data_IF_544085046199
#
_entry.id   IF_544085046199
#
_cell.length_a   1.000
_cell.length_b   1.000
_cell.length_c   1.000
_cell.angle_alpha   90.00
_cell.angle_beta   90.00
_cell.angle_gamma   90.00
#
_symmetry.space_group_name_H-M   'P 1'
#
loop_
_entity.id
_entity.type
_entity.pdbx_description
1 polymer ?
#
# COMPACT_ATOMS: atom_id res chain seq x y z
N UNK A 1 0.83 2.83 -20.38
CA UNK A 1 1.51 2.79 -21.41
C UNK A 1 2.04 4.68 -22.04
N UNK A 2 0.73 4.44 -22.73
CA UNK A 2 1.11 6.11 -23.36
C UNK A 2 1.31 7.16 -22.80
N UNK A 3 1.21 7.43 -21.06
CA UNK A 3 1.96 8.90 -20.44
C UNK A 3 0.84 9.57 -19.81
N UNK A 4 -0.56 9.23 -19.39
CA UNK A 4 -1.21 9.54 -19.12
C UNK A 4 -1.17 8.79 -17.62
N UNK A 5 -1.70 10.04 -16.51
CA UNK A 5 -2.13 9.35 -14.86
C UNK A 5 -3.10 8.32 -14.38
N UNK A 6 -2.86 7.77 -13.42
CA UNK A 6 -3.52 7.29 -12.44
C UNK A 6 -3.60 7.48 -11.29
N UNK A 7 -4.72 7.65 -10.12
CA UNK A 7 -4.87 8.13 -9.16
C UNK A 7 -5.99 7.41 -8.09
N UNK A 8 -5.55 5.76 -7.32
CA UNK A 8 -6.86 5.16 -7.45
C UNK A 8 -6.56 5.45 -5.05
N UNK A 9 -7.57 4.73 -5.03
CA UNK A 9 -8.54 4.58 -3.43
C UNK A 9 -8.47 3.58 -2.86
N UNK A 10 -8.26 3.03 -2.27
CA UNK A 10 -8.67 2.26 -1.59
C UNK A 10 -9.41 0.81 -2.31
N UNK A 11 -10.96 0.66 -2.05
CA UNK A 11 -11.58 -0.15 -2.95
C UNK A 11 -11.07 -0.44 -4.99
N UNK A 12 -10.16 0.83 -5.46
CA UNK A 12 -9.62 0.30 -6.24
C UNK A 12 -8.89 -0.82 -6.90
N UNK A 13 -8.16 -1.29 -5.75
CA UNK A 13 -7.52 -2.86 -5.69
C UNK A 13 -8.51 -3.91 -5.70
N UNK A 14 -9.74 -3.52 -5.09
CA UNK A 14 -10.63 -4.70 -4.81
C UNK A 14 -11.36 -4.52 -5.96
N UNK A 15 -12.00 -3.71 -7.60
CA UNK A 15 -12.50 -3.82 -8.44
C UNK A 15 -12.54 -4.47 -9.25
N UNK A 16 -11.27 -5.31 -9.36
CA UNK A 16 -11.00 -6.57 -10.11
C UNK A 16 -10.15 -7.90 -8.88
N UNK A 17 -10.55 -9.26 -10.11
CA UNK A 17 -9.70 -9.90 -9.54
C UNK A 17 -8.85 -10.84 -10.47
N UNK A 18 -7.75 -10.97 -9.75
CA UNK A 18 -7.08 -12.13 -10.69
C UNK A 18 -7.22 -13.58 -10.45
N UNK A 19 -7.63 -14.13 -11.33
CA UNK A 19 -7.89 -15.61 -11.15
C UNK A 19 -7.16 -16.52 -10.13
N UNK A 20 -7.40 -17.44 -9.12
CA UNK A 20 -6.47 -18.48 -8.37
C UNK A 20 -6.80 -17.98 -6.81
N UNK A 21 -5.75 -18.58 -6.29
CA UNK A 21 -6.04 -18.66 -4.60
C UNK A 21 -6.06 -17.57 -4.13
N UNK A 22 -6.77 -17.05 -3.15
CA UNK A 22 -6.74 -15.78 -2.31
C UNK A 22 -5.15 -15.35 -1.58
N UNK A 23 -4.77 -16.48 -0.76
CA UNK A 23 -3.30 -16.58 -0.43
C UNK A 23 -2.06 -16.49 -0.77
N UNK A 24 -2.25 -16.61 -2.86
CA UNK A 24 -1.29 -16.89 -3.81
C UNK A 24 -1.03 -15.85 -4.42
N UNK A 25 0.10 -15.52 -4.50
CA UNK A 25 1.28 -14.75 -5.69
C UNK A 25 0.99 -15.80 -6.50
N UNK A 26 0.69 -14.62 -7.72
CA UNK A 26 0.69 -15.02 -9.26
C UNK A 26 1.85 -14.36 -10.05
N UNK A 27 2.31 -14.80 -11.05
CA UNK A 27 3.37 -14.26 -11.70
C UNK A 27 2.92 -12.99 -12.65
N UNK A 28 3.78 -11.93 -13.01
CA UNK A 28 2.81 -11.15 -13.31
C UNK A 28 2.12 -11.71 -14.66
N UNK A 29 2.43 -12.46 -15.46
CA UNK A 29 1.53 -12.50 -16.98
C UNK A 29 0.35 -12.95 -16.33
N UNK A 30 -0.15 -13.63 -15.40
CA UNK A 30 -0.96 -13.98 -15.08
C UNK A 30 -2.36 -12.76 -14.35
N UNK A 31 -1.68 -11.72 -13.90
CA UNK A 31 -2.67 -11.09 -12.92
C UNK A 31 -3.91 -10.32 -14.21
N UNK A 32 -4.23 -9.64 -13.48
CA UNK A 32 -5.22 -8.75 -14.12
C UNK A 32 -4.91 -7.72 -14.74
N UNK A 33 -4.10 -7.01 -15.90
CA UNK A 33 -4.00 -6.07 -16.63
C UNK A 33 -4.41 -4.77 -15.40
N UNK A 34 -5.13 -4.48 -15.17
CA UNK A 34 -5.28 -3.25 -14.23
C UNK A 34 -5.07 -3.66 -13.04
N UNK A 35 -5.05 -4.39 -12.07
CA UNK A 35 -4.21 -5.00 -11.01
C UNK A 35 -2.76 -4.77 -10.97
N UNK A 36 -2.41 -5.53 -12.54
CA UNK A 36 -1.46 -5.27 -13.06
C UNK A 36 -0.43 -3.89 -12.73
N UNK A 37 -1.45 -2.83 -13.49
CA UNK A 37 -1.19 -1.49 -13.67
C UNK A 37 -0.92 -1.12 -12.17
N UNK A 38 -1.86 -1.20 -11.00
CA UNK A 38 -2.50 -0.58 -9.81
C UNK A 38 -0.80 -1.02 -9.14
N UNK A 39 -0.30 -2.24 -9.37
CA UNK A 39 0.85 -2.63 -8.50
C UNK A 39 0.50 -3.60 -6.78
N UNK A 40 -0.87 -4.02 -6.80
CA UNK A 40 -1.10 -4.45 -5.80
C UNK A 40 -2.90 -5.00 -5.76
N UNK A 41 -3.21 -5.95 -5.01
CA UNK A 41 -4.68 -6.26 -5.25
C UNK A 41 -4.93 -6.78 -3.53
N UNK A 42 -6.52 -6.39 -3.38
CA UNK A 42 -6.96 -7.06 -2.17
C UNK A 42 -6.97 -8.45 -1.87
N UNK A 43 -7.11 -8.78 -0.47
CA UNK A 43 -7.09 -10.35 -0.57
C UNK A 43 -8.92 -9.93 0.66
N UNK A 44 -8.34 -9.46 1.83
CA UNK A 44 -9.24 -9.22 2.60
C UNK A 44 -9.10 -8.10 3.69
N UNK A 45 -9.78 -7.73 4.52
CA UNK A 45 -9.57 -7.04 6.22
C UNK A 45 -10.15 -6.83 7.38
N UNK A 46 -8.99 -6.83 8.55
CA UNK A 46 -9.66 -6.63 9.74
C UNK A 46 -10.63 -5.90 9.91
N UNK A 47 -11.47 -5.72 11.16
CA UNK A 47 -12.02 -4.18 11.79
C UNK A 47 -11.48 -2.94 11.40
N UNK A 48 -12.03 -2.25 11.78
CA UNK A 48 -11.51 -0.54 11.01
C UNK A 48 -11.55 -0.78 12.57
N UNK A 49 -10.19 0.15 12.68
CA UNK A 49 -9.23 0.35 13.81
C UNK A 49 -8.58 1.20 13.54
N UNK A 50 -8.10 1.66 14.84
CA UNK A 50 -6.72 3.23 14.46
C UNK A 50 -5.12 2.15 14.08
N UNK A 51 -4.50 2.71 13.51
CA UNK A 51 -3.44 2.04 13.21
C UNK A 51 -2.36 3.01 12.64
N UNK A 52 -0.51 2.90 12.79
CA UNK A 52 -0.31 3.91 12.07
C UNK A 52 0.48 3.17 10.82
N UNK A 53 1.26 3.79 10.33
CA UNK A 53 1.62 3.93 8.97
C UNK A 53 3.42 4.48 9.39
N UNK A 54 4.03 3.70 8.70
CA UNK A 54 5.76 4.49 8.86
C UNK A 54 5.54 5.21 7.57
N UNK A 55 6.31 6.06 7.12
CA UNK A 55 6.75 7.17 6.23
C UNK A 55 7.85 6.58 6.00
N UNK A 56 8.24 6.13 4.60
CA UNK A 56 9.49 5.42 4.34
C UNK A 56 9.83 6.46 3.54
N UNK A 57 9.16 6.61 2.74
CA UNK A 57 9.46 8.17 1.64
C UNK A 57 9.14 9.54 1.81
N UNK A 58 10.06 10.71 1.71
CA UNK A 58 9.19 12.13 1.61
C UNK A 58 10.05 12.57 0.38
N UNK A 59 10.22 12.01 -0.66
CA UNK A 59 10.82 12.62 -1.86
C UNK A 59 9.37 13.12 -2.86
N UNK A 60 8.50 12.82 -2.63
CA UNK A 60 7.41 13.07 -3.57
C UNK A 60 6.76 14.67 -2.68
N UNK A 61 6.32 15.46 -3.54
CA UNK A 61 6.08 17.16 -2.48
C UNK A 61 4.83 17.24 -2.79
N UNK A 62 4.30 17.24 -1.24
CA UNK A 62 4.36 17.87 -0.69
C UNK A 62 4.85 16.97 0.81
N UNK A 63 5.04 15.66 0.54
CA UNK A 63 4.89 14.89 1.82
C UNK A 63 6.46 15.23 3.02
N UNK A 64 7.27 15.77 2.75
CA UNK A 64 8.61 16.63 3.24
C UNK A 64 7.89 17.66 4.12
N UNK A 65 6.43 18.43 3.78
CA UNK A 65 5.81 19.61 4.81
C UNK A 65 5.42 18.66 5.82
N UNK A 66 5.18 17.64 6.25
CA UNK A 66 4.75 16.48 7.73
C UNK A 66 6.10 16.82 8.49
N UNK A 67 7.12 17.21 8.21
CA UNK A 67 7.87 17.01 9.13
C UNK A 67 8.93 15.65 9.59
N UNK A 68 9.99 16.03 10.49
CA UNK A 68 10.07 14.75 11.11
C UNK A 68 9.48 13.44 11.64
N UNK A 69 8.61 13.67 11.88
CA UNK A 69 7.73 12.32 12.23
C UNK A 69 7.54 10.95 11.46
N UNK A 70 8.11 10.27 12.20
CA UNK A 70 8.59 9.03 11.49
C UNK A 70 7.01 8.32 10.48
N UNK A 71 6.05 8.44 11.11
CA UNK A 71 4.65 7.41 10.83
C UNK A 71 3.53 8.64 11.12
N UNK A 72 2.42 8.33 10.80
CA UNK A 72 0.98 8.76 10.61
C UNK A 72 0.18 7.46 11.20
N UNK A 73 -0.87 8.45 11.76
CA UNK A 73 -1.99 7.18 12.43
C UNK A 73 -3.29 7.94 11.77
N UNK A 74 -4.45 6.56 11.51
CA UNK A 74 -5.65 6.83 11.08
C UNK A 74 -6.20 5.90 11.61
N UNK A 75 -7.57 6.14 11.80
CA UNK A 75 -8.74 5.07 11.81
C UNK A 75 -9.46 4.98 10.55
N UNK A 76 -9.42 3.61 10.24
CA UNK A 76 -9.47 3.14 9.18
C UNK A 76 -9.53 1.47 8.52
N UNK A 77 -10.35 1.09 7.49
CA UNK A 77 -10.51 -0.25 7.02
C UNK A 77 -8.96 -0.43 6.52
N UNK A 78 -7.93 -1.14 6.85
CA UNK A 78 -7.12 -1.49 6.51
C UNK A 78 -7.26 -3.00 5.48
N UNK A 79 -6.68 -2.79 4.26
CA UNK A 79 -5.95 -3.80 3.39
C UNK A 79 -5.49 -4.81 3.73
N UNK A 80 -5.28 -5.71 3.75
CA UNK A 80 -4.37 -6.82 3.68
C UNK A 80 -4.45 -6.95 2.02
N UNK A 81 -3.43 -7.33 1.35
CA UNK A 81 -2.96 -7.45 -0.01
C UNK A 81 -1.73 -8.55 -0.31
N UNK A 82 -1.91 -8.64 -1.44
CA UNK A 82 -1.16 -9.41 -2.63
C UNK A 82 -0.60 -8.88 -3.44
N UNK A 83 0.21 -9.49 -4.35
CA UNK A 83 0.68 -8.79 -5.61
C UNK A 83 1.41 -7.83 -5.98
N UNK A 84 2.18 -7.82 -5.12
CA UNK A 84 2.84 -6.17 -5.29
C UNK A 84 3.76 -6.33 -6.05
N UNK A 85 3.80 -5.00 -7.04
CA UNK A 85 4.58 -4.77 -7.66
C UNK A 85 6.09 -4.40 -7.29
N UNK A 86 7.11 -4.92 -7.84
CA UNK A 86 8.63 -4.54 -7.08
C UNK A 86 9.31 -3.18 -7.55
N UNK A 87 8.89 -2.72 -8.94
CA UNK A 87 9.43 -2.02 -9.19
C UNK A 87 8.61 -0.44 -8.69
N UNK A 88 7.83 -0.89 -7.47
CA UNK A 88 7.42 0.75 -7.08
C UNK A 88 8.11 1.41 -5.91
N UNK A 89 7.63 2.71 -5.80
CA UNK A 89 8.44 3.69 -4.68
C UNK A 89 7.54 4.01 -3.52
N UNK A 90 7.37 2.59 -2.72
CA UNK A 90 6.30 3.00 -0.97
C UNK A 90 7.19 4.32 -0.44
N UNK A 91 5.66 4.71 -0.29
CA UNK A 91 5.44 5.96 0.49
C UNK A 91 5.09 5.69 2.19
N UNK A 92 3.89 4.97 1.97
CA UNK A 92 3.82 4.64 3.40
C UNK A 92 4.07 2.43 3.93
N UNK A 93 4.36 2.78 4.62
CA UNK A 93 4.26 1.12 5.08
C UNK A 93 3.02 1.11 5.89
N UNK A 94 2.65 -0.40 5.88
CA UNK A 94 1.06 -1.06 6.80
C UNK A 94 1.98 -1.60 7.91
N UNK A 95 1.93 -1.41 8.85
CA UNK A 95 2.38 -1.74 10.36
C UNK A 95 1.62 -2.80 10.58
N UNK A 96 1.82 -4.12 10.99
CA UNK A 96 0.66 -5.44 11.00
C UNK A 96 0.54 -5.84 12.70
N UNK A 97 2.01 -5.68 12.99
CA UNK A 97 2.10 -6.34 14.40
C UNK A 97 0.95 -6.30 15.57
N UNK A 98 0.69 -4.90 15.58
CA UNK A 98 -0.38 -4.08 16.57
C UNK A 98 -2.03 -4.72 15.96
N UNK A 99 -2.07 -4.84 14.66
CA UNK A 99 -3.73 -4.60 13.95
C UNK A 99 -4.42 -6.22 14.55
N UNK A 100 -5.97 -6.30 14.49
CA UNK A 100 -6.41 -7.14 15.07
C UNK A 100 -6.88 -7.90 13.72
N UNK A 101 -6.51 -9.14 13.67
CA UNK A 101 -7.29 -9.39 12.60
C UNK A 101 -6.42 -10.79 12.16
N UNK A 102 -6.67 -11.75 11.32
CA UNK A 102 -5.74 -12.84 10.91
C UNK A 102 -4.86 -12.83 10.21
N UNK A 103 -5.41 -12.18 9.07
CA UNK A 103 -4.76 -11.79 7.90
C UNK A 103 -3.39 -10.67 8.51
N UNK A 104 -3.20 -9.80 9.35
CA UNK A 104 -2.53 -9.19 9.56
C UNK A 104 -1.19 -9.49 10.36
N UNK A 105 -1.11 -11.06 10.35
CA UNK A 105 -0.24 -12.12 11.23
C UNK A 105 0.78 -12.01 9.97
N UNK A 106 1.58 -11.40 9.50
CA UNK A 106 2.75 -10.79 8.42
C UNK A 106 3.20 -10.15 8.67
N UNK A 107 4.37 -10.18 8.20
CA UNK A 107 5.20 -8.36 7.58
C UNK A 107 4.81 -7.47 7.13
N UNK A 108 4.93 -6.43 8.12
CA UNK A 108 5.16 -4.74 7.26
C UNK A 108 4.83 -5.11 5.43
N UNK A 109 3.63 -4.62 4.74
CA UNK A 109 3.77 -4.67 3.56
C UNK A 109 3.59 -3.17 3.01
N UNK A 110 3.14 -2.84 1.94
CA UNK A 110 3.21 -1.19 1.40
C UNK A 110 1.32 -0.98 1.45
N UNK A 111 1.04 0.17 2.02
CA UNK A 111 0.30 0.81 1.87
C UNK A 111 -0.51 1.77 0.94
N UNK A 112 0.76 2.46 0.90
CA UNK A 112 0.80 3.73 -0.36
C UNK A 112 1.70 3.54 -1.33
N UNK A 113 1.80 3.60 -2.29
CA UNK A 113 3.30 3.75 -3.64
C UNK A 113 2.68 4.93 -4.84
N UNK A 114 4.00 4.91 -5.45
CA UNK A 114 3.81 5.65 -6.47
C UNK A 114 4.94 4.90 -7.55
N UNK A 115 4.37 4.69 -8.77
CA UNK A 115 5.28 3.91 -9.73
C UNK A 115 5.08 4.29 -10.87
N UNK A 116 5.52 3.68 -12.25
CA UNK A 116 5.29 4.11 -13.50
C UNK A 116 5.29 3.32 -14.28
N UNK A 117 4.05 3.75 -14.96
CA UNK A 117 3.47 2.10 -16.04
C UNK A 117 3.77 3.10 -17.29
N UNK A 118 4.37 2.16 -18.23
CA UNK A 118 5.14 2.64 -19.69
C UNK A 118 5.62 4.19 -19.24
N UNK A 119 5.07 5.31 -19.97
CA UNK A 119 5.37 6.61 -19.63
C UNK A 119 4.29 7.39 -18.81
N UNK A 120 3.47 6.25 -18.38
CA UNK A 120 2.54 6.96 -17.21
C UNK A 120 2.87 6.78 -15.21
N UNK A 121 1.69 7.72 -14.99
CA UNK A 121 2.37 7.85 -13.34
C UNK A 121 1.31 7.70 -13.11
N UNK A 122 1.50 6.09 -12.16
CA UNK A 122 0.41 5.69 -11.06
C UNK A 122 0.89 6.20 -9.63
N UNK A 123 -0.22 6.70 -8.59
CA UNK A 123 0.01 6.57 -7.15
C UNK A 123 -1.36 5.50 -7.18
N UNK A 124 -1.16 4.94 -5.68
CA UNK A 124 -2.27 4.06 -5.26
C UNK A 124 -1.94 4.21 -3.96
N UNK A 125 -3.31 4.40 -3.16
CA UNK A 125 -3.22 4.32 -1.05
C UNK A 125 -4.47 3.27 -1.28
N UNK A 126 -4.31 2.52 -0.29
CA UNK A 126 -4.99 1.67 0.26
C UNK A 126 -5.86 2.21 1.50
N UNK A 127 -5.99 3.48 2.15
CA UNK A 127 -6.40 4.22 2.93
C UNK A 127 -7.92 5.38 1.67
N UNK A 128 -8.83 4.99 2.70
CA UNK A 128 -9.88 6.20 2.33
C UNK A 128 -11.54 5.41 2.77
N UNK A 129 -10.90 4.36 3.42
CA UNK A 129 -12.68 4.44 3.75
C UNK A 129 -13.65 5.35 4.57
N UNK A 130 -12.57 5.45 5.58
CA UNK A 130 -13.48 6.56 6.66
C UNK A 130 -13.28 7.98 6.20
N UNK A 131 -14.59 8.76 6.96
CA UNK A 131 -14.69 9.87 6.40
C UNK A 131 -13.55 10.48 7.36
N UNK A 132 -12.80 10.13 8.65
CA UNK A 132 -12.02 10.69 9.45
C UNK A 132 -10.85 10.89 8.50
N UNK A 133 -10.49 9.35 7.68
CA UNK A 133 -9.00 10.08 6.77
C UNK A 133 -9.73 11.08 5.95
N UNK A 134 -10.28 11.27 4.71
CA UNK A 134 -10.74 12.31 4.20
C UNK A 134 -10.73 13.88 5.06
N UNK A 135 -10.80 13.62 6.20
CA UNK A 135 -10.59 15.36 7.09
C UNK A 135 -9.25 15.19 7.78
N UNK A 136 -8.44 14.51 7.70
CA UNK A 136 -7.15 14.52 8.15
C UNK A 136 -6.43 15.02 7.01
N UNK A 137 -5.51 16.24 7.86
CA UNK A 137 -4.32 17.32 7.06
C UNK A 137 -3.71 16.11 6.80
N UNK A 138 -3.15 14.93 7.54
CA UNK A 138 -1.77 14.29 6.46
C UNK A 138 -2.07 13.46 5.36
N UNK A 139 -3.43 13.30 5.80
CA UNK A 139 -3.98 12.33 4.19
C UNK A 139 -4.19 13.29 3.33
N UNK A 140 -4.39 14.64 3.47
CA UNK A 140 -4.58 15.52 2.51
C UNK A 140 -3.01 16.12 1.67
N UNK A 141 -1.67 16.16 2.24
CA UNK A 141 -0.58 15.96 2.25
C UNK A 141 -0.54 14.72 0.69
N UNK A 142 -0.76 13.59 1.13
CA UNK A 142 -1.00 12.29 0.64
C UNK A 142 -1.88 12.47 -0.77
N UNK A 143 -2.50 12.25 -0.58
CA UNK A 143 -3.53 12.63 -1.69
C UNK A 143 -2.80 13.99 -3.09
N UNK A 144 -2.35 14.90 -2.03
CA UNK A 144 -1.90 16.14 -3.10
C UNK A 144 -0.64 15.51 -3.83
N UNK A 145 0.25 14.79 -3.55
CA UNK A 145 1.19 14.37 -3.76
C UNK A 145 1.16 13.25 -4.76
N UNK A 146 -0.08 12.73 -4.43
CA UNK A 146 -0.52 11.35 -5.97
C UNK A 146 -1.27 12.73 -7.13
N UNK A 147 -1.52 13.21 -6.20
CA UNK A 147 -1.91 14.07 -8.11
C UNK A 147 -1.31 14.98 -8.45
N UNK A 148 -0.39 15.37 -7.89
CA UNK A 148 1.26 15.84 -8.54
C UNK A 148 1.59 15.15 -9.03
N UNK A 149 2.45 13.80 -8.70
CA UNK A 149 2.53 12.41 -9.97
C UNK A 149 1.80 12.34 -10.61
N UNK A 150 0.56 11.88 -10.23
CA UNK A 150 -0.20 11.73 -11.68
C UNK A 150 -0.47 12.33 -12.74
N UNK A 151 -0.02 13.55 -12.45
CA UNK A 151 -0.35 14.90 -13.44
C UNK A 151 0.76 15.68 -14.17
N UNK A 152 1.77 15.25 -13.48
CA UNK A 152 3.30 15.33 -13.65
C UNK A 152 3.67 16.48 -13.37
N UNK A 153 3.05 17.46 -12.23
CA UNK A 153 3.45 18.51 -11.86
C UNK A 153 4.53 18.22 -10.99
N UNK A 154 4.84 17.20 -10.62
CA UNK A 154 5.87 17.16 -9.65
C UNK A 154 6.65 15.70 -10.26
N UNK A 155 7.77 15.55 -10.82
CA UNK A 155 8.84 14.81 -11.13
C UNK A 155 10.27 14.29 -10.76
N UNK A 156 9.58 13.94 -9.32
CA UNK A 156 11.39 13.49 -8.71
C UNK A 156 11.44 12.12 -9.10
N UNK A 157 12.97 12.10 -9.04
CA UNK A 157 13.49 10.61 -8.76
C UNK A 157 13.06 9.62 -7.75
N UNK A 158 12.32 8.67 -8.04
CA UNK A 158 11.42 7.64 -7.33
C UNK A 158 11.91 6.59 -7.28
N UNK A 159 13.33 5.85 -7.18
CA UNK A 159 13.98 4.71 -7.31
C UNK A 159 13.08 3.50 -6.89
N UNK A 160 12.88 2.01 -7.29
CA UNK A 160 12.19 1.45 -6.59
C UNK A 160 12.54 0.92 -5.09
N UNK A 161 12.20 0.88 -4.13
CA UNK A 161 12.29 0.62 -2.61
C UNK A 161 11.87 -0.06 -1.94
N UNK A 162 10.77 -1.03 -2.35
CA UNK A 162 9.98 -2.29 -2.12
C UNK A 162 10.80 -2.82 -0.82
N UNK A 163 11.52 -4.02 -2.16
CA UNK A 163 12.55 -4.79 -0.98
C UNK A 163 13.34 -4.20 0.22
N UNK A 164 13.75 -2.73 0.05
CA UNK A 164 14.22 -2.31 1.04
C UNK A 164 13.45 -1.90 2.75
N UNK A 165 12.09 -1.62 2.08
CA UNK A 165 11.27 -1.27 3.43
C UNK A 165 10.09 -1.99 3.47
N UNK A 166 9.90 -3.02 3.29
CA UNK A 166 8.57 -3.93 3.21
C UNK A 166 9.53 -5.07 2.88
N UNK A 167 10.72 -5.79 3.36
CA UNK A 167 11.09 -7.10 3.52
C UNK A 167 10.04 -8.01 3.68
N UNK A 168 9.87 -9.00 3.04
CA UNK A 168 9.05 -10.32 3.00
C UNK A 168 7.90 -9.40 3.09
N UNK A 169 7.18 -8.54 2.20
CA UNK A 169 5.69 -8.39 2.32
C UNK A 169 5.36 -9.29 1.39
N UNK A 170 5.49 -10.11 0.26
CA UNK A 170 5.23 -11.10 -0.70
C UNK A 170 4.85 -12.53 0.31
N UNK A 171 5.14 -12.63 1.77
CA UNK A 171 4.87 -13.81 2.97
C UNK A 171 3.34 -13.89 3.44
N UNK A 172 2.66 -14.16 2.55
CA UNK A 172 1.22 -14.86 2.77
C UNK A 172 0.54 -15.90 3.69
N UNK A 173 -0.36 -15.43 4.20
CA UNK A 173 -0.99 -16.42 5.56
C UNK A 173 -0.98 -17.99 5.27
N UNK A 174 -0.83 -18.75 4.15
CA UNK A 174 -1.00 -19.88 4.04
C UNK A 174 0.60 -20.19 4.14
N UNK A 175 1.94 -19.51 3.93
CA UNK A 175 3.11 -19.76 4.19
C UNK A 175 3.49 -19.83 5.78
N UNK A 176 2.66 -19.22 6.13
CA UNK A 176 2.70 -18.83 7.73
C UNK A 176 2.89 -20.08 9.07
N UNK A 177 3.70 -20.57 9.33
CA UNK A 177 3.31 -21.76 9.89
C UNK A 177 1.95 -21.46 10.79
N UNK A 178 0.98 -22.26 10.86
CA UNK A 178 -0.38 -22.10 11.12
C UNK A 178 -0.58 -22.68 12.70
N UNK A 179 0.87 -22.55 13.57
CA UNK A 179 0.85 -22.91 15.01
C UNK A 179 0.48 -21.62 15.15
N UNK A 180 -0.10 -21.96 16.43
CA UNK A 180 -1.00 -20.16 17.17
C UNK A 180 0.17 -19.70 18.17
N UNK A 181 -0.03 -18.28 17.82
CA UNK A 181 1.06 -17.37 18.43
C UNK A 181 1.22 -18.32 19.86
N UNK A 182 2.76 -18.48 20.42
CA UNK A 182 3.15 -18.66 21.88
C UNK A 182 2.80 -17.78 22.36
N UNK A 183 2.26 -17.66 23.85
CA UNK A 183 1.86 -16.98 24.43
C UNK A 183 3.02 -15.91 24.89
N UNK A 184 3.04 -14.91 24.50
CA UNK A 184 4.29 -14.02 25.54
C UNK A 184 4.33 -14.58 26.60
N UNK A 185 5.45 -15.06 27.17
CA UNK A 185 5.80 -15.19 28.61
C UNK A 185 5.06 -13.58 29.25
N UNK A 186 4.64 -13.73 30.51
CA UNK A 186 3.91 -12.97 31.36
C UNK A 186 5.60 -11.98 32.26
#
# INVERSE_FOLDING_TARGET
EDGKGFLGFHSTCACWRTPGEPYVNVPPEKLDPFLRMLGGEFIVHGPQQEASLTISSRRLPPIASLGPAEGVTFFDEWYCMKNFNHDMHVILVQETELLEGDCYRRPPFPSTWARRQGKGNVFFTSLGHTKEVWSSPSFAVFVTAGIHWAVKNADPDLPANFEQVTPQADILLDKLDKSPPTEKAA
#
